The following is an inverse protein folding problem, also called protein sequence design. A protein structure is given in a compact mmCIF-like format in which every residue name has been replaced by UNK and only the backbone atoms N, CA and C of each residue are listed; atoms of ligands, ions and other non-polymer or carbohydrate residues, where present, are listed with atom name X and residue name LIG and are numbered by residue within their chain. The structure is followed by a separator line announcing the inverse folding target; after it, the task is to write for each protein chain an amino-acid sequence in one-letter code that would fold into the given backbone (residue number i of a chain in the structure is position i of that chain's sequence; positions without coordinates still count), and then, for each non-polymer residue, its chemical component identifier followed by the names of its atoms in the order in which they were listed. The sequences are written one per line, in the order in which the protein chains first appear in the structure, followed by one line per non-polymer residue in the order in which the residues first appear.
data_IF_154029698386
#
_entry.id   IF_154029698386
#
_cell.length_a   1.000
_cell.length_b   1.000
_cell.length_c   1.000
_cell.angle_alpha   90.00
_cell.angle_beta   90.00
_cell.angle_gamma   90.00
#
_symmetry.space_group_name_H-M   'P 1'
#
loop_
_entity.id
_entity.type
_entity.pdbx_description
1 polymer ?
#
# COMPACT_ATOMS: atom_id res chain seq x y z
N UNK A 1 -4.20 -20.51 -10.42
CA UNK A 1 -4.44 -20.05 -9.05
C UNK A 1 -3.56 -19.20 -8.74
N UNK A 2 -2.71 -18.82 -8.52
CA UNK A 2 -1.69 -17.35 -8.07
C UNK A 2 -2.72 -16.29 -9.15
N UNK A 3 -3.09 -15.79 -10.36
CA UNK A 3 -3.52 -15.07 -10.77
C UNK A 3 -4.81 -15.09 -10.13
N UNK A 4 -5.62 -15.56 -10.14
CA UNK A 4 -7.21 -15.54 -8.89
C UNK A 4 -6.89 -14.41 -8.00
N UNK A 5 -6.07 -15.07 -7.09
CA UNK A 5 -5.44 -14.28 -6.14
C UNK A 5 -4.90 -12.81 -6.17
N UNK A 6 -4.33 -12.99 -6.79
CA UNK A 6 -4.01 -11.05 -7.19
C UNK A 6 -5.83 -10.31 -7.65
N UNK A 7 -6.48 -11.05 -8.51
CA UNK A 7 -7.24 -10.31 -8.93
C UNK A 7 -8.20 -10.07 -7.66
N UNK A 8 -8.60 -11.14 -6.75
CA UNK A 8 -8.94 -11.30 -5.29
C UNK A 8 -9.00 -9.85 -4.44
N UNK A 9 -7.32 -9.92 -4.40
CA UNK A 9 -6.89 -8.94 -3.70
C UNK A 9 -6.79 -7.67 -3.81
N UNK A 10 -6.83 -7.29 -5.51
CA UNK A 10 -6.67 -6.33 -5.78
C UNK A 10 -8.04 -5.65 -5.86
N UNK A 11 -9.09 -6.14 -6.18
CA UNK A 11 -10.43 -6.26 -5.98
C UNK A 11 -11.19 -5.59 -4.61
N UNK A 12 -10.71 -6.56 -3.93
CA UNK A 12 -10.84 -6.17 -2.36
C UNK A 12 -10.15 -4.82 -1.63
N UNK A 13 -8.88 -4.63 -1.89
CA UNK A 13 -8.12 -3.35 -1.68
C UNK A 13 -9.21 -1.99 -2.47
N UNK A 14 -9.23 -2.30 -3.89
CA UNK A 14 -9.96 -1.24 -4.23
C UNK A 14 -11.49 -1.01 -3.32
N UNK A 15 -12.16 -2.22 -3.31
CA UNK A 15 -14.13 -1.96 -2.44
C UNK A 15 -13.49 -1.16 -1.46
N UNK A 16 -12.89 -1.45 -0.60
CA UNK A 16 -12.78 -0.78 0.62
C UNK A 16 -11.64 0.76 0.28
N UNK A 17 -11.12 1.18 -0.94
CA UNK A 17 -10.65 2.32 -1.11
C UNK A 17 -12.06 3.11 -1.48
N UNK A 18 -13.16 2.68 -2.86
CA UNK A 18 -14.17 3.16 -3.24
C UNK A 18 -15.00 3.44 -1.95
N UNK A 19 -15.32 2.62 -0.83
CA UNK A 19 -16.21 2.74 -0.10
C UNK A 19 -15.82 3.60 1.01
N UNK A 20 -14.26 4.49 1.07
CA UNK A 20 -14.05 5.19 1.76
C UNK A 20 -14.25 6.67 1.10
N UNK A 21 -13.77 6.69 0.15
CA UNK A 21 -14.18 7.40 -1.06
C UNK A 21 -15.03 7.40 -2.37
N UNK A 22 -16.24 7.67 -1.70
CA UNK A 22 -17.40 7.66 -2.84
C UNK A 22 -17.27 8.47 -3.81
N UNK A 23 -16.68 10.09 -3.81
CA UNK A 23 -15.75 10.63 -5.08
C UNK A 23 -15.30 10.35 -5.72
N UNK A 24 -14.04 9.08 -5.78
CA UNK A 24 -13.87 8.24 -6.36
C UNK A 24 -13.86 7.22 -7.07
N UNK A 25 -14.74 7.19 -8.14
CA UNK A 25 -15.42 5.86 -8.63
C UNK A 25 -14.55 5.51 -9.73
N UNK A 26 -13.46 4.94 -9.83
CA UNK A 26 -12.15 3.78 -10.45
C UNK A 26 -13.40 3.22 -11.72
N UNK A 27 -12.97 3.66 -13.00
CA UNK A 27 -14.23 2.84 -13.77
C UNK A 27 -13.57 1.34 -14.22
N UNK A 28 -14.41 0.69 -14.12
CA UNK A 28 -14.30 -0.65 -14.87
C UNK A 28 -12.89 -0.91 -15.88
N UNK A 29 -12.60 0.13 -16.74
CA UNK A 29 -12.26 -0.37 -17.92
C UNK A 29 -10.57 -0.34 -17.22
N UNK A 30 -10.55 1.07 -16.71
CA UNK A 30 -9.39 1.38 -15.73
C UNK A 30 -8.50 0.14 -14.68
N UNK A 31 -9.59 -0.26 -14.31
CA UNK A 31 -9.69 -1.18 -12.96
C UNK A 31 -8.96 -2.48 -13.76
N UNK A 32 -9.14 -2.97 -14.97
CA UNK A 32 -8.92 -3.82 -15.78
C UNK A 32 -7.93 -4.16 -16.07
N UNK A 33 -7.59 -2.85 -16.58
CA UNK A 33 -5.98 -2.58 -17.27
C UNK A 33 -5.42 -2.65 -16.14
N UNK A 34 -5.28 -1.92 -15.45
CA UNK A 34 -4.54 -2.23 -14.25
C UNK A 34 -4.20 -3.64 -13.71
N UNK A 35 -5.23 -4.29 -13.89
CA UNK A 35 -4.83 -5.51 -13.13
C UNK A 35 -4.27 -6.50 -14.40
N UNK A 36 -4.68 -6.60 -15.40
CA UNK A 36 -3.87 -7.13 -16.68
C UNK A 36 -2.33 -6.43 -17.02
N UNK A 37 -2.26 -5.13 -16.34
CA UNK A 37 -0.21 -4.86 -16.11
C UNK A 37 -0.02 -5.47 -15.12
N UNK A 38 -0.81 -5.61 -14.16
CA UNK A 38 -0.36 -6.34 -12.99
C UNK A 38 0.21 -8.09 -13.30
N UNK A 39 -0.42 -8.65 -13.88
CA UNK A 39 -0.81 -10.02 -14.70
C UNK A 39 0.63 -10.14 -15.24
N UNK A 40 0.86 -9.34 -16.11
CA UNK A 40 1.55 -9.49 -17.12
C UNK A 40 2.85 -8.91 -16.57
N UNK A 41 3.64 -8.06 -15.59
CA UNK A 41 4.52 -7.85 -15.09
C UNK A 41 4.89 -9.09 -13.96
N UNK A 42 3.93 -10.24 -13.24
CA UNK A 42 3.88 -11.36 -12.90
C UNK A 42 4.12 -12.27 -13.87
N UNK A 43 3.88 -12.92 -14.86
CA UNK A 43 3.94 -13.09 -15.74
C UNK A 43 5.33 -12.92 -16.33
N UNK A 44 6.16 -11.95 -16.33
CA UNK A 44 7.40 -11.77 -17.15
C UNK A 44 8.43 -11.66 -16.14
N UNK A 45 8.07 -10.84 -14.91
CA UNK A 45 8.97 -11.59 -13.82
C UNK A 45 9.40 -13.33 -13.47
N UNK A 46 7.94 -13.97 -13.53
CA UNK A 46 8.61 -15.58 -13.74
C UNK A 46 9.16 -15.78 -15.16
N UNK A 47 8.89 -15.54 -16.10
CA UNK A 47 9.70 -15.90 -17.15
C UNK A 47 10.76 -15.71 -17.69
N UNK A 48 11.00 -14.18 -16.78
CA UNK A 48 12.54 -13.37 -16.64
C UNK A 48 12.78 -13.00 -15.98
N UNK A 49 12.67 -13.34 -14.65
CA UNK A 49 13.22 -12.78 -13.26
C UNK A 49 15.22 -13.46 -12.78
N UNK A 50 15.31 -12.17 -13.85
CA UNK A 50 16.86 -11.94 -13.54
C UNK A 50 16.92 -10.83 -12.23
N UNK A 51 18.36 -10.83 -12.02
CA UNK A 51 18.63 -9.90 -10.45
C UNK A 51 18.06 -8.53 -10.78
N UNK A 52 18.76 -8.08 -12.38
CA UNK A 52 18.00 -6.26 -12.63
C UNK A 52 16.67 -6.30 -12.64
N UNK A 53 15.62 -7.15 -12.95
CA UNK A 53 13.89 -7.55 -12.73
C UNK A 53 14.53 -7.08 -11.62
N UNK A 54 14.46 -8.40 -10.29
CA UNK A 54 14.49 -8.14 -9.05
C UNK A 54 14.36 -6.66 -8.37
N UNK A 55 15.93 -6.28 -8.62
CA UNK A 55 15.93 -4.46 -7.87
C UNK A 55 15.01 -3.80 -8.83
N UNK A 56 14.68 -3.54 -10.45
CA UNK A 56 13.67 -2.24 -10.49
C UNK A 56 12.27 -2.65 -10.06
N UNK A 57 11.69 -3.51 -10.24
CA UNK A 57 10.73 -4.38 -9.18
C UNK A 57 10.68 -4.03 -7.53
N UNK A 58 11.56 -4.26 -7.01
CA UNK A 58 11.70 -3.88 -5.32
C UNK A 58 11.67 -2.22 -5.52
N UNK A 59 12.48 -1.78 -6.26
CA UNK A 59 12.50 0.23 -6.08
C UNK A 59 11.05 0.52 -6.61
N UNK A 60 10.68 -0.13 -7.91
CA UNK A 60 9.28 0.57 -7.67
C UNK A 60 8.13 -0.29 -6.75
N UNK A 61 8.21 -1.18 -6.31
CA UNK A 61 7.10 -1.33 -5.08
C UNK A 61 7.26 -0.68 -3.82
N UNK A 62 8.64 -0.20 -3.69
CA UNK A 62 8.99 0.76 -1.82
C UNK A 62 8.28 2.57 -2.68
N UNK A 63 8.71 2.98 -4.29
CA UNK A 63 8.20 3.95 -4.18
C UNK A 63 6.77 3.86 -4.01
N UNK A 64 6.01 3.16 -4.53
CA UNK A 64 4.66 2.65 -4.88
C UNK A 64 3.74 2.74 -3.45
N UNK A 65 4.23 2.10 -2.71
CA UNK A 65 4.12 2.20 -0.81
C UNK A 65 4.53 3.73 -0.40
N UNK A 66 5.40 3.89 -0.42
CA UNK A 66 5.28 5.69 -0.34
C UNK A 66 4.66 6.30 -1.19
N UNK A 67 4.13 6.42 -2.14
CA UNK A 67 3.26 7.13 -2.78
C UNK A 67 2.12 6.98 -1.83
N UNK A 68 1.55 5.94 -2.28
CA UNK A 68 0.22 4.62 -1.23
C UNK A 68 0.21 5.96 0.30
N UNK A 69 0.80 5.45 0.65
CA UNK A 69 1.49 6.45 2.76
C UNK A 69 1.09 8.00 2.34
N UNK A 70 1.97 8.43 1.39
CA UNK A 70 1.85 10.21 1.57
C UNK A 70 0.04 10.61 1.21
N UNK A 71 -0.50 9.52 0.30
CA UNK A 71 -2.16 9.60 -0.15
C UNK A 71 -2.85 9.49 1.11
N UNK A 72 -2.66 8.62 2.08
CA UNK A 72 -3.64 7.79 3.46
C UNK A 72 -3.42 8.92 4.01
N UNK A 73 -1.82 9.72 3.99
CA UNK A 73 -1.75 10.63 5.28
C UNK A 73 -2.69 11.89 4.98
N UNK A 74 -2.58 12.33 3.41
CA UNK A 74 -3.34 13.37 2.88
C UNK A 74 -4.84 13.41 2.61
N UNK A 75 -5.40 12.05 3.23
CA UNK A 75 -6.94 11.97 2.70
C UNK A 75 -7.34 11.88 1.08
N UNK A 76 -6.13 11.37 0.58
CA UNK A 76 -6.51 11.53 -0.42
C UNK A 76 -6.99 12.45 -1.82
N UNK A 77 -6.93 13.56 -0.84
CA UNK A 77 -7.06 15.17 -1.22
C UNK A 77 -5.91 15.81 -2.50
N UNK A 78 -4.58 14.62 -2.35
CA UNK A 78 -3.71 15.08 -2.95
C UNK A 78 -3.52 14.39 -4.29
N UNK A 79 -4.13 15.46 -5.16
CA UNK A 79 -4.07 15.06 -6.73
C UNK A 79 -2.43 15.13 -6.82
N UNK A 80 -1.95 14.23 -7.59
CA UNK A 80 -0.31 13.94 -8.11
C UNK A 80 -0.13 15.17 -9.17
N UNK A 81 -0.27 15.95 -8.86
CA UNK A 81 0.52 17.34 -9.70
C UNK A 81 1.91 17.17 -9.46
N UNK A 82 2.81 17.31 -10.62
CA UNK A 82 4.34 17.24 -10.40
C UNK A 82 4.27 18.40 -9.61
N UNK A 83 3.99 19.34 -9.94
CA UNK A 83 3.67 21.14 -9.31
C UNK A 83 3.62 20.53 -7.19
N UNK A 84 2.94 19.69 -6.93
CA UNK A 84 3.25 19.67 -5.58
C UNK A 84 3.83 18.59 -5.10
N UNK A 85 4.24 17.55 -5.37
CA UNK A 85 5.79 17.09 -5.42
C UNK A 85 6.87 17.76 -5.53
N UNK A 86 7.10 18.77 -6.26
CA UNK A 86 8.10 19.55 -6.09
C UNK A 86 7.96 21.02 -5.09
N UNK A 87 6.71 21.16 -4.33
CA UNK A 87 6.64 21.63 -3.47
C UNK A 87 6.58 20.98 -1.97
N UNK A 88 6.53 19.43 -2.01
CA UNK A 88 6.88 18.81 -0.85
C UNK A 88 7.98 18.52 -0.98
N UNK A 89 9.02 18.66 -1.69
CA UNK A 89 10.25 18.36 -2.20
C UNK A 89 11.63 19.65 -1.67
N UNK A 90 10.66 20.90 -1.84
CA UNK A 90 11.30 22.28 -1.82
C UNK A 90 11.08 22.19 -0.71
N UNK A 91 10.04 21.99 0.55
CA UNK A 91 10.08 22.07 1.87
C UNK A 91 10.41 21.03 2.41
N UNK A 92 10.42 19.85 2.41
CA UNK A 92 11.57 19.24 3.18
C UNK A 92 12.74 19.32 3.16
N UNK A 93 13.32 19.59 1.17
CA UNK A 93 14.79 20.61 1.41
C UNK A 93 14.82 21.58 2.23
N UNK A 94 14.02 22.37 2.83
CA UNK A 94 14.18 23.76 3.31
C UNK A 94 14.22 23.46 5.06
N UNK A 95 13.41 22.90 5.22
CA UNK A 95 13.40 22.26 6.79
C UNK A 95 14.64 20.90 7.07
N UNK A 96 14.77 20.50 6.73
CA UNK A 96 16.19 19.78 6.49
C UNK A 96 17.44 20.93 6.69
N UNK A 97 17.06 21.54 5.90
CA UNK A 97 18.55 22.71 6.19
C UNK A 97 18.11 23.54 7.29
N UNK A 98 17.05 23.52 8.00
CA UNK A 98 17.47 25.02 9.30
C UNK A 98 16.89 24.36 10.57
N UNK A 99 16.22 22.87 10.70
CA UNK A 99 17.09 21.82 11.80
C UNK A 99 16.02 20.69 11.34
N UNK A 100 16.72 19.56 12.02
CA UNK A 100 16.23 18.18 11.72
C UNK A 100 14.95 17.88 12.53
N UNK A 101 14.98 18.76 13.69
CA UNK A 101 14.59 17.69 15.40
C UNK A 101 12.38 18.28 14.72
N UNK A 102 12.60 20.05 14.05
CA UNK A 102 11.02 20.41 13.79
C UNK A 102 10.08 19.84 12.52
N UNK A 103 10.97 18.77 11.91
CA UNK A 103 10.61 17.87 11.18
C UNK A 103 9.82 16.90 11.53
N UNK A 104 9.64 16.80 13.06
CA UNK A 104 8.88 15.63 13.76
C UNK A 104 7.69 16.07 14.48
N UNK A 105 7.22 16.94 14.25
CA UNK A 105 5.72 17.54 14.42
C UNK A 105 4.81 17.07 13.49
N UNK A 106 4.33 15.83 13.45
CA UNK A 106 2.64 15.03 13.29
C UNK A 106 1.68 16.09 12.99
N UNK A 107 1.35 16.31 11.80
CA UNK A 107 0.24 17.37 12.50
C UNK A 107 -0.79 16.65 12.78
N UNK A 108 -0.89 15.25 12.20
CA UNK A 108 -1.86 13.58 12.96
C UNK A 108 -0.51 13.12 13.53
N UNK A 109 -0.58 12.56 14.80
CA UNK A 109 0.59 11.82 15.50
C UNK A 109 -0.15 10.29 15.14
N UNK A 110 -1.38 9.87 15.30
CA UNK A 110 -1.81 8.83 16.14
C UNK A 110 -1.75 8.02 14.15
N UNK A 111 -2.18 9.13 13.28
CA UNK A 111 -2.00 8.67 11.67
C UNK A 111 -0.65 8.35 10.93
N UNK A 112 0.52 9.00 12.03
CA UNK A 112 1.50 9.20 11.77
C UNK A 112 2.07 7.69 11.90
N UNK A 113 1.93 7.58 13.16
CA UNK A 113 2.82 6.44 13.56
C UNK A 113 2.19 4.83 13.12
N UNK A 114 1.20 4.67 12.33
CA UNK A 114 0.69 3.71 11.98
C UNK A 114 0.83 3.33 10.35
N UNK A 115 1.41 4.67 9.92
CA UNK A 115 1.96 4.83 8.55
C UNK A 115 3.45 4.40 8.19
N UNK A 116 3.57 5.02 9.14
CA UNK A 116 5.21 4.42 9.55
C UNK A 116 5.87 2.88 10.31
N UNK A 117 4.74 2.53 10.87
CA UNK A 117 4.78 0.92 11.20
C UNK A 117 4.55 0.20 9.66
N UNK A 118 3.45 0.68 8.72
CA UNK A 118 3.23 0.03 7.41
C UNK A 118 4.75 0.19 6.45
N UNK A 119 5.07 1.34 6.43
CA UNK A 119 6.22 1.77 5.91
C UNK A 119 7.15 0.60 6.10
N UNK A 120 7.66 0.17 7.36
CA UNK A 120 8.65 -0.22 7.89
C UNK A 120 8.00 -2.22 7.66
N UNK A 121 6.88 -2.23 7.92
CA UNK A 121 6.81 -4.14 6.74
C UNK A 121 6.48 -4.32 5.49
N UNK A 122 6.67 -2.56 4.66
CA UNK A 122 6.68 -2.61 3.26
C UNK A 122 8.70 -2.91 3.18
N UNK A 123 9.45 -2.22 3.74
CA UNK A 123 10.62 -2.23 4.00
C UNK A 123 11.25 -3.60 4.33
N UNK A 124 10.47 -4.10 5.40
CA UNK A 124 10.99 -5.75 6.03
C UNK A 124 10.52 -6.37 4.68
N UNK A 125 9.34 -6.33 4.16
CA UNK A 125 8.74 -7.49 2.76
C UNK A 125 9.93 -6.88 1.86
N UNK A 126 10.51 -5.81 1.10
CA UNK A 126 11.40 -5.48 0.38
C UNK A 126 12.96 -6.06 0.69
N UNK A 127 13.06 -6.15 1.67
CA UNK A 127 14.64 -6.78 2.16
C UNK A 127 14.04 -8.44 2.03
N UNK A 128 13.31 -9.01 3.39
CA UNK A 128 12.76 -10.84 2.66
C UNK A 128 12.89 -10.95 1.19
N UNK A 129 12.54 -10.23 0.32
CA UNK A 129 12.66 -10.63 -0.90
C UNK A 129 13.32 -10.69 -1.98
N UNK A 130 14.52 -9.33 -1.25
CA UNK A 130 15.74 -9.29 -1.53
C UNK A 130 16.88 -10.50 -1.38
N UNK A 131 16.39 -11.07 -0.09
CA UNK A 131 17.75 -11.92 0.58
C UNK A 131 17.03 -13.06 0.36
N UNK A 132 16.08 -13.98 0.54
CA UNK A 132 15.49 -14.89 0.14
C UNK A 132 15.51 -15.55 -1.15
N UNK A 133 15.63 -14.95 -2.13
CA UNK A 133 15.88 -14.57 -3.79
C UNK A 133 14.84 -15.94 -4.19
N UNK A 134 13.51 -15.57 -3.73
CA UNK A 134 12.49 -16.44 -3.60
C UNK A 134 12.32 -17.30 -5.05
N UNK A 135 12.65 -17.92 -5.81
CA UNK A 135 12.68 -19.24 -6.62
C UNK A 135 11.06 -18.87 -7.09
N UNK A 136 9.93 -18.01 -6.86
CA UNK A 136 8.50 -17.74 -7.49
C UNK A 136 8.36 -16.18 -7.66
N UNK A 137 8.73 -15.52 -8.64
CA UNK A 137 8.06 -14.16 -8.68
C UNK A 137 6.89 -13.76 -8.12
N UNK A 138 5.97 -14.69 -8.85
CA UNK A 138 4.61 -15.16 -8.96
C UNK A 138 4.23 -14.78 -6.93
N UNK A 139 4.56 -15.24 -6.22
CA UNK A 139 4.41 -15.54 -5.14
C UNK A 139 4.85 -14.89 -4.06
N UNK A 140 6.08 -13.87 -4.48
CA UNK A 140 6.20 -12.57 -4.10
C UNK A 140 5.74 -11.68 -4.42
N UNK A 141 5.20 -11.11 -5.34
CA UNK A 141 4.16 -10.21 -6.22
C UNK A 141 2.76 -10.24 -4.99
N UNK A 142 1.82 -11.63 -4.49
CA UNK A 142 1.18 -12.25 -4.28
C UNK A 142 1.53 -11.63 -2.39
N UNK A 143 2.57 -11.56 -2.20
CA UNK A 143 2.62 -11.79 -0.30
C UNK A 143 3.01 -9.86 -0.16
N UNK A 144 3.14 -9.20 -1.06
CA UNK A 144 3.00 -7.56 -1.10
C UNK A 144 1.58 -7.05 -1.07
N UNK A 145 0.64 -8.01 -2.28
CA UNK A 145 -0.75 -7.63 -2.58
C UNK A 145 -1.14 -7.89 -1.19
N UNK A 146 -1.38 -9.13 -0.67
CA UNK A 146 -2.04 -9.42 0.46
C UNK A 146 -1.46 -8.65 2.09
N UNK A 147 0.21 -8.62 1.86
CA UNK A 147 0.75 -7.74 3.11
C UNK A 147 -0.04 -6.15 2.75
N UNK A 148 -0.19 -5.63 1.59
CA UNK A 148 -0.50 -4.38 2.02
C UNK A 148 -2.27 -4.11 1.96
N UNK A 149 -2.68 -5.21 1.45
CA UNK A 149 -4.30 -5.50 2.05
C UNK A 149 -4.40 -5.34 3.48
N UNK A 150 -3.94 -6.89 4.00
CA UNK A 150 -4.13 -6.54 5.43
C UNK A 150 -3.26 -4.97 6.17
N UNK A 151 -2.78 -4.79 5.77
CA UNK A 151 -1.88 -3.27 6.56
C UNK A 151 -2.84 -2.06 6.47
N UNK A 152 -3.43 -2.08 4.89
CA UNK A 152 -4.88 -1.50 4.99
C UNK A 152 -5.92 -1.53 5.23
N UNK A 153 -6.49 -2.81 5.74
CA UNK A 153 -7.50 -3.30 6.43
C UNK A 153 -7.11 -2.85 7.95
N UNK A 154 -6.19 -3.41 8.16
CA UNK A 154 -5.42 -2.73 10.29
C UNK A 154 -5.57 -1.69 10.41
N UNK A 155 -4.85 -0.75 9.68
CA UNK A 155 -5.20 1.15 9.52
C UNK A 155 -6.92 1.21 9.56
N UNK A 156 -7.68 0.58 8.90
CA UNK A 156 -8.33 0.98 9.02
C UNK A 156 -9.47 0.48 9.85
N UNK A 157 -9.69 -0.79 10.21
CA UNK A 157 -9.88 -0.98 12.01
C UNK A 157 -9.75 -0.48 13.18
N UNK A 158 -8.30 -0.01 12.94
CA UNK A 158 -7.95 0.93 14.02
C UNK A 158 -8.08 2.21 14.04
N UNK A 159 -8.08 3.06 12.73
CA UNK A 159 -9.38 4.10 12.81
C UNK A 159 -10.25 4.51 12.90
N UNK A 160 -11.32 3.43 12.94
CA UNK A 160 -12.37 3.41 13.35
C UNK A 160 -12.63 3.28 14.96
N UNK A 161 -11.65 2.40 15.33
CA UNK A 161 -11.68 2.20 16.86
C UNK A 161 -11.31 3.05 17.45
N UNK A 162 -10.20 4.14 16.71
CA UNK A 162 -10.10 5.30 17.93
C UNK A 162 -11.05 6.73 17.70
N UNK A 163 -12.01 6.26 16.95
CA UNK A 163 -13.26 7.69 16.38
C UNK A 163 -14.25 7.32 17.08
N UNK A 164 -14.54 5.81 17.44
CA UNK A 164 -15.29 5.17 18.71
C UNK A 164 -16.54 5.29 17.85
N UNK A 165 -16.53 4.66 16.30
CA UNK A 165 -16.93 4.14 15.19
C UNK A 165 -17.55 2.68 15.61
N UNK A 166 -18.97 2.61 15.17
CA UNK A 166 -19.32 1.31 15.38
C UNK A 166 -18.64 0.31 14.25
N UNK A 167 -18.39 -0.80 14.54
CA UNK A 167 -17.96 -2.03 13.51
C UNK A 167 -18.87 -2.82 13.43
N UNK A 168 -19.62 -3.05 11.88
CA UNK A 168 -20.74 -3.63 11.88
C UNK A 168 -20.59 -5.11 12.34
N UNK A 169 -21.40 -5.92 12.77
CA UNK A 169 -21.65 -7.40 13.37
C UNK A 169 -21.26 -8.36 12.53
N UNK A 170 -20.99 -7.97 10.73
CA UNK A 170 -20.71 -8.89 10.00
C UNK A 170 -18.95 -8.78 9.82
N UNK A 171 -18.58 -8.23 9.83
CA UNK A 171 -16.99 -7.60 9.63
C UNK A 171 -16.37 -8.71 10.86
N UNK A 172 -17.07 -8.05 12.03
CA UNK A 172 -16.58 -8.43 13.32
C UNK A 172 -16.88 -10.41 13.63
N UNK A 173 -17.79 -10.57 12.83
CA UNK A 173 -17.88 -12.37 12.82
C UNK A 173 -16.51 -12.62 12.07
N UNK A 174 -16.22 -12.25 10.85
CA UNK A 174 -15.46 -12.70 9.96
C UNK A 174 -14.28 -12.90 10.53
N UNK A 175 -13.47 -11.51 11.46
CA UNK A 175 -12.47 -11.58 12.34
C UNK A 175 -12.34 -12.33 13.21
N UNK A 176 -13.18 -12.77 14.24
CA UNK A 176 -13.31 -13.96 14.85
C UNK A 176 -13.32 -15.27 14.51
N UNK A 177 -13.96 -15.84 13.11
CA UNK A 177 -14.25 -16.92 12.16
C UNK A 177 -12.56 -17.09 12.09
N UNK A 178 -11.79 -15.66 11.50
CA UNK A 178 -10.52 -16.15 11.16
C UNK A 178 -9.32 -16.37 11.94
N UNK A 179 -9.12 -16.41 13.23
CA UNK A 179 -8.79 -16.82 14.52
C UNK A 179 -9.22 -17.90 14.79
N UNK A 180 -10.30 -18.37 14.42
CA UNK A 180 -10.57 -20.10 15.63
C UNK A 180 -10.55 -21.16 13.92
N UNK A 181 -10.08 -20.15 12.87
CA UNK A 181 -9.67 -21.70 11.61
C UNK A 181 -8.47 -21.43 11.62
#
# INVERSE_FOLDING_TARGET
DTSFMYVIATLCMLKIYQTRHPDINASAYSTFAVLACVILIGMAGVLKGGVYFWIGFTCLHLITCLVLSVQIYYMGRWTLDFSAIKRVFVLIYFDLRVSPLHCIRPLYPNRMVLLTLGNLCNIALAVLGLKYHLRDFATYLLSIFMANLLLYTFFYIVMKLCHHERILVQPLLYIILSFAS
#
